data_IF_277287187853
#
_entry.id   IF_277287187853
#
_cell.length_a   1.000
_cell.length_b   1.000
_cell.length_c   1.000
_cell.angle_alpha   90.00
_cell.angle_beta   90.00
_cell.angle_gamma   90.00
#
_symmetry.space_group_name_H-M   'P 1'
#
loop_
_entity.id
_entity.type
_entity.pdbx_description
1 polymer ?
#
# COMPACT_ATOMS: atom_id res chain seq x y z
N UNK A 1 -32.68 31.57 23.63
CA UNK A 1 -32.98 31.30 25.48
C UNK A 1 -34.27 30.80 25.18
N UNK A 2 -34.84 29.44 26.01
CA UNK A 2 -35.92 29.10 26.11
C UNK A 2 -35.77 27.56 26.70
N UNK A 3 -34.60 27.43 27.61
CA UNK A 3 -34.85 26.56 29.16
C UNK A 3 -35.88 25.64 29.26
N UNK A 4 -35.69 24.66 29.44
CA UNK A 4 -35.63 23.49 30.77
C UNK A 4 -37.18 22.78 30.28
N UNK A 5 -37.19 21.62 30.85
CA UNK A 5 -38.20 21.05 31.30
C UNK A 5 -37.04 19.50 31.46
N UNK A 6 -36.55 19.44 32.86
CA UNK A 6 -36.00 18.28 33.07
C UNK A 6 -36.77 17.48 33.95
N UNK A 7 -36.07 16.01 34.16
CA UNK A 7 -36.90 15.22 34.93
C UNK A 7 -37.51 14.01 34.38
N UNK A 8 -37.45 13.00 34.42
CA UNK A 8 -38.08 11.53 35.06
C UNK A 8 -36.73 10.53 34.65
N UNK A 9 -35.52 10.36 34.90
CA UNK A 9 -35.51 9.32 36.49
C UNK A 9 -36.14 7.84 36.09
N UNK A 10 -35.11 6.81 35.95
CA UNK A 10 -33.63 5.82 36.17
C UNK A 10 -34.80 4.52 36.83
N UNK A 11 -34.44 3.30 35.62
CA UNK A 11 -34.22 1.94 36.88
C UNK A 11 -34.02 0.95 35.67
N UNK A 12 -32.45 0.72 36.12
CA UNK A 12 -31.79 -0.34 36.72
C UNK A 12 -31.95 -1.46 36.46
N UNK A 13 -31.06 -1.96 35.97
CA UNK A 13 -30.39 -3.59 35.93
C UNK A 13 -29.36 -4.01 35.41
N UNK A 14 -28.39 -4.64 35.76
CA UNK A 14 -27.72 -5.39 35.76
C UNK A 14 -27.34 -6.65 35.15
N UNK A 15 -26.31 -6.89 34.87
CA UNK A 15 -25.02 -7.64 35.31
C UNK A 15 -26.04 -9.14 35.18
N UNK A 16 -25.39 -10.04 33.87
CA UNK A 16 -25.61 -11.36 34.57
C UNK A 16 -23.94 -11.78 33.54
N UNK A 17 -23.31 -11.96 34.47
CA UNK A 17 -21.82 -12.80 34.32
C UNK A 17 -22.00 -14.53 34.50
N UNK A 18 -21.59 -14.99 33.39
CA UNK A 18 -21.77 -16.30 32.88
C UNK A 18 -20.18 -16.74 31.95
N UNK A 19 -19.57 -17.04 31.96
CA UNK A 19 -18.31 -18.20 31.73
C UNK A 19 -17.28 -18.43 33.02
N UNK A 20 -17.51 -20.13 33.62
CA UNK A 20 -17.10 -20.99 32.68
C UNK A 20 -15.93 -21.08 31.92
N UNK A 21 -14.79 -21.53 32.74
CA UNK A 21 -13.67 -21.84 32.16
C UNK A 21 -12.11 -22.16 32.87
N UNK A 22 -12.18 -22.42 33.54
CA UNK A 22 -11.34 -23.54 34.26
C UNK A 22 -11.04 -24.66 32.81
N UNK A 23 -9.40 -24.17 32.32
CA UNK A 23 -8.38 -24.82 31.45
C UNK A 23 -7.47 -24.45 31.21
N UNK A 24 -6.14 -25.02 31.69
CA UNK A 24 -5.46 -26.36 31.61
C UNK A 24 -4.32 -25.96 30.58
N UNK A 25 -2.90 -26.26 31.08
CA UNK A 25 -1.93 -26.40 30.71
C UNK A 25 -1.66 -27.32 29.31
N UNK A 26 -1.03 -26.17 28.47
CA UNK A 26 0.06 -27.24 27.24
C UNK A 26 1.18 -25.83 27.60
N UNK A 27 2.49 -26.18 27.93
CA UNK A 27 3.78 -25.50 27.54
C UNK A 27 4.14 -26.75 26.26
N UNK A 28 4.77 -25.82 24.99
CA UNK A 28 5.02 -26.65 24.04
C UNK A 28 6.25 -24.99 23.47
N UNK A 29 7.31 -25.87 23.81
CA UNK A 29 8.49 -24.87 23.06
C UNK A 29 8.67 -25.88 22.29
N UNK A 30 8.56 -24.66 20.99
CA UNK A 30 9.56 -25.45 19.34
C UNK A 30 11.35 -25.00 19.65
N UNK A 31 11.79 -26.44 20.08
CA UNK A 31 12.91 -25.85 19.69
C UNK A 31 13.76 -25.88 18.39
N UNK A 32 14.36 -25.01 17.54
CA UNK A 32 14.33 -25.10 16.04
C UNK A 32 15.36 -26.45 16.40
N UNK A 33 15.06 -26.91 15.13
CA UNK A 33 16.25 -28.12 14.43
C UNK A 33 17.64 -27.15 13.87
N UNK A 34 18.35 -27.39 13.75
CA UNK A 34 19.62 -27.03 13.57
C UNK A 34 20.06 -27.50 12.21
N UNK A 35 19.69 -26.63 11.25
CA UNK A 35 20.16 -27.40 9.93
C UNK A 35 21.38 -27.00 9.39
N UNK A 36 22.80 -27.69 9.62
CA UNK A 36 23.97 -27.32 9.67
C UNK A 36 23.95 -27.36 7.89
N UNK A 37 24.01 -26.54 7.18
CA UNK A 37 23.91 -26.46 5.41
C UNK A 37 25.87 -26.37 5.31
N UNK A 38 26.19 -27.16 4.90
CA UNK A 38 27.68 -27.46 4.55
C UNK A 38 27.57 -27.26 3.05
N UNK A 39 28.12 -26.26 2.97
CA UNK A 39 28.65 -25.39 1.26
C UNK A 39 29.89 -25.62 1.26
N UNK A 40 30.49 -26.77 0.59
CA UNK A 40 31.83 -26.41 0.08
C UNK A 40 32.40 -25.43 -0.82
N UNK A 41 33.36 -24.91 -0.09
CA UNK A 41 34.37 -24.25 -0.94
C UNK A 41 34.75 -24.55 -2.25
N UNK A 42 35.20 -23.16 -2.85
CA UNK A 42 35.66 -23.88 -4.19
C UNK A 42 35.96 -22.20 -4.47
N UNK A 43 37.34 -21.95 -4.07
CA UNK A 43 37.87 -20.83 -4.61
C UNK A 43 38.23 -20.77 -6.21
N UNK A 44 37.92 -19.75 -7.02
CA UNK A 44 38.59 -19.56 -8.62
C UNK A 44 38.71 -17.93 -8.51
N UNK A 45 40.07 -17.57 -8.12
CA UNK A 45 40.54 -16.18 -8.43
C UNK A 45 40.75 -16.06 -10.02
N UNK A 46 40.86 -14.36 -10.27
CA UNK A 46 41.62 -14.38 -11.42
C UNK A 46 40.29 -13.71 -12.36
N UNK A 47 41.01 -12.89 -13.27
CA UNK A 47 41.93 -11.41 -13.34
C UNK A 47 41.03 -10.45 -14.53
N UNK A 48 41.13 -9.23 -14.73
CA UNK A 48 41.18 -8.04 -15.17
C UNK A 48 40.55 -7.80 -16.72
N UNK A 49 40.54 -6.68 -16.65
CA UNK A 49 40.56 -5.91 -17.86
C UNK A 49 39.10 -5.05 -18.14
N UNK A 50 39.16 -4.08 -17.77
CA UNK A 50 38.73 -2.62 -18.45
C UNK A 50 38.59 -2.98 -19.89
N UNK A 51 37.48 -2.19 -20.20
CA UNK A 51 37.23 -1.30 -21.79
C UNK A 51 36.47 -0.39 -21.60
N UNK A 52 36.63 0.83 -21.68
CA UNK A 52 36.50 2.37 -22.05
C UNK A 52 35.08 2.75 -22.96
N UNK A 53 34.68 3.55 -22.83
CA UNK A 53 34.55 4.90 -23.69
C UNK A 53 32.79 4.82 -24.57
N UNK A 54 32.49 6.32 -24.47
CA UNK A 54 31.61 6.41 -25.05
C UNK A 54 30.04 6.47 -25.03
N UNK A 55 29.14 7.88 -24.15
CA UNK A 55 28.73 9.09 -24.82
C UNK A 55 28.05 8.72 -26.34
N UNK A 56 26.99 9.08 -26.30
CA UNK A 56 26.04 9.34 -27.08
C UNK A 56 25.20 10.24 -26.40
N UNK A 57 25.43 11.29 -26.50
CA UNK A 57 24.20 12.74 -26.42
C UNK A 57 23.38 12.53 -27.09
N UNK A 58 21.96 12.35 -27.74
CA UNK A 58 21.29 12.88 -28.15
C UNK A 58 20.10 13.88 -27.75
N UNK A 59 20.29 15.12 -27.53
CA UNK A 59 19.48 16.14 -27.77
C UNK A 59 18.08 16.23 -28.74
N UNK A 60 17.08 16.84 -28.00
CA UNK A 60 16.03 17.25 -28.88
C UNK A 60 15.00 16.47 -29.41
N UNK A 61 13.89 16.29 -28.87
CA UNK A 61 12.59 17.53 -29.67
C UNK A 61 11.50 17.71 -28.17
N UNK A 62 11.39 19.03 -28.19
CA UNK A 62 10.10 19.29 -27.53
C UNK A 62 9.07 19.54 -28.42
N UNK A 63 7.75 19.05 -28.20
CA UNK A 63 6.83 19.41 -28.99
C UNK A 63 5.48 19.54 -27.95
N UNK A 64 5.27 21.04 -28.02
CA UNK A 64 4.15 21.68 -27.02
C UNK A 64 2.64 20.63 -27.50
N UNK A 65 1.96 20.70 -26.44
CA UNK A 65 0.98 21.23 -26.40
C UNK A 65 -0.52 20.61 -27.58
N UNK A 66 -0.96 19.93 -26.79
CA UNK A 66 -2.32 19.46 -27.28
C UNK A 66 -3.08 18.82 -26.21
N UNK A 67 -4.05 20.10 -25.52
CA UNK A 67 -5.28 20.09 -24.69
C UNK A 67 -6.20 18.95 -25.20
N UNK A 68 -6.51 17.99 -24.23
CA UNK A 68 -8.43 17.84 -24.14
C UNK A 68 -8.78 17.69 -22.71
N UNK A 69 -9.77 18.63 -22.30
CA UNK A 69 -10.46 18.72 -21.14
C UNK A 69 -11.27 17.47 -21.63
N UNK A 70 -11.15 16.14 -20.88
CA UNK A 70 -12.39 15.10 -20.34
C UNK A 70 -12.69 14.82 -19.49
N UNK A 71 -13.32 15.47 -18.43
CA UNK A 71 -14.39 15.36 -17.37
C UNK A 71 -14.92 14.00 -17.94
N UNK A 72 -14.46 12.79 -17.56
CA UNK A 72 -15.51 12.06 -17.58
C UNK A 72 -15.93 11.56 -16.39
N UNK A 73 -17.02 11.99 -15.66
CA UNK A 73 -17.61 11.03 -14.62
C UNK A 73 -18.23 9.45 -15.49
N UNK A 74 -16.96 8.76 -15.31
CA UNK A 74 -17.56 7.01 -15.88
C UNK A 74 -17.57 6.35 -14.58
N UNK A 75 -18.79 6.02 -14.12
CA UNK A 75 -18.77 4.55 -13.37
C UNK A 75 -19.12 3.54 -14.39
N UNK A 76 -18.08 3.07 -14.66
CA UNK A 76 -17.93 2.14 -15.68
C UNK A 76 -16.85 0.95 -15.27
N UNK A 77 -17.79 -0.43 -14.77
CA UNK A 77 -17.10 -1.78 -14.48
C UNK A 77 -16.67 -2.00 -15.99
N UNK A 78 -15.46 -1.71 -16.41
CA UNK A 78 -15.04 -1.94 -17.54
C UNK A 78 -13.33 -3.67 -17.08
N UNK A 79 -13.55 -4.68 -17.44
CA UNK A 79 -12.65 -5.54 -17.06
C UNK A 79 -11.88 -4.82 -17.90
N UNK A 80 -10.50 -5.00 -18.27
CA UNK A 80 -9.63 -5.08 -18.65
C UNK A 80 -9.14 -4.39 -19.78
N UNK A 81 -8.59 -2.84 -19.07
CA UNK A 81 -7.76 -2.02 -20.04
C UNK A 81 -6.44 -1.99 -19.76
N UNK A 82 -5.33 -2.99 -19.75
CA UNK A 82 -4.02 -2.75 -20.11
C UNK A 82 -3.16 -1.82 -20.08
N UNK A 83 -3.33 -0.58 -18.91
CA UNK A 83 -2.32 0.35 -18.87
C UNK A 83 -3.52 1.30 -17.74
N UNK A 84 -4.78 1.22 -17.53
CA UNK A 84 -5.34 2.30 -16.65
C UNK A 84 -5.32 1.23 -15.40
N UNK A 85 -5.67 1.68 -14.37
CA UNK A 85 -6.13 0.88 -13.24
C UNK A 85 -7.53 0.85 -12.33
N UNK A 86 -7.56 -0.29 -11.73
CA UNK A 86 -9.18 -0.14 -11.56
C UNK A 86 -9.23 0.23 -10.11
N UNK A 87 -9.94 1.06 -9.30
CA UNK A 87 -9.68 1.87 -7.60
C UNK A 87 -10.16 0.47 -7.20
N UNK A 88 -11.34 0.20 -7.78
CA UNK A 88 -11.63 -1.18 -6.68
C UNK A 88 -11.21 -2.02 -6.62
N UNK A 89 -10.20 -2.45 -7.39
CA UNK A 89 -9.08 -3.63 -7.16
C UNK A 89 -8.00 -2.96 -6.69
N UNK A 90 -7.57 -1.76 -7.09
CA UNK A 90 -6.86 -0.78 -6.20
C UNK A 90 -7.07 -0.86 -4.49
N UNK A 91 -7.97 -0.77 -4.18
CA UNK A 91 -8.43 -0.50 -2.67
C UNK A 91 -8.09 -1.91 -1.68
N UNK A 92 -8.17 -3.20 -3.16
CA UNK A 92 -8.14 -4.42 -2.41
C UNK A 92 -6.18 -5.05 -2.54
N UNK A 93 -5.55 -3.89 -3.22
CA UNK A 93 -4.12 -4.12 -3.22
C UNK A 93 -3.74 -3.73 -2.14
N UNK A 94 -4.59 -2.08 -1.51
CA UNK A 94 -4.02 -1.21 -0.93
C UNK A 94 -4.43 -2.12 0.51
N UNK A 95 -5.38 -2.90 0.99
CA UNK A 95 -5.70 -3.35 2.20
C UNK A 95 -5.38 -4.85 2.03
N UNK A 96 -4.65 -5.20 1.27
CA UNK A 96 -4.16 -6.77 0.94
C UNK A 96 -2.80 -6.97 1.63
N UNK A 97 -2.29 -7.56 0.25
CA UNK A 97 -1.02 -8.13 0.93
C UNK A 97 0.28 -6.98 0.52
N UNK A 98 -0.09 -6.04 -0.20
CA UNK A 98 0.81 -5.27 0.05
C UNK A 98 0.98 -3.88 1.08
N UNK A 99 -0.32 -3.75 2.13
CA UNK A 99 -0.34 -3.82 3.30
C UNK A 99 -0.44 -2.22 3.73
N UNK A 100 -0.39 -1.37 2.62
CA UNK A 100 -0.42 0.08 2.54
C UNK A 100 -0.81 0.92 3.80
N UNK A 101 -2.01 0.36 4.23
CA UNK A 101 -2.90 0.92 5.16
C UNK A 101 -2.05 0.91 6.62
N UNK A 102 -1.13 -0.15 6.65
CA UNK A 102 -0.35 -0.11 8.11
C UNK A 102 0.60 1.01 8.24
N UNK A 103 1.26 1.69 6.87
CA UNK A 103 2.05 2.76 6.99
C UNK A 103 1.66 3.99 6.71
N UNK A 104 0.30 4.33 5.73
CA UNK A 104 0.00 5.65 6.04
C UNK A 104 -2.05 5.64 5.97
N UNK A 105 -2.02 6.60 6.26
CA UNK A 105 -3.38 7.22 6.42
C UNK A 105 -4.18 7.48 5.40
N UNK A 106 -4.92 7.15 5.12
CA UNK A 106 -6.15 7.00 3.75
C UNK A 106 -8.32 7.03 4.21
N UNK A 107 -8.47 7.90 4.57
CA UNK A 107 -9.53 8.08 5.48
C UNK A 107 -10.88 7.15 4.47
N UNK A 108 -10.91 7.26 2.95
CA UNK A 108 -11.25 5.69 2.29
C UNK A 108 -11.15 4.78 2.54
N UNK A 109 -9.96 4.45 2.83
CA UNK A 109 -9.69 3.04 3.05
C UNK A 109 -10.02 2.46 4.80
N UNK A 110 -9.83 3.46 5.43
CA UNK A 110 -10.49 3.56 7.24
C UNK A 110 -9.02 3.20 7.73
N UNK A 111 -7.80 3.61 7.35
CA UNK A 111 -6.84 3.59 7.70
C UNK A 111 -5.88 4.34 8.44
N UNK A 112 -4.69 4.82 9.33
CA UNK A 112 -4.17 5.67 9.91
C UNK A 112 -3.00 5.09 10.26
N UNK A 113 -2.12 4.56 8.89
CA UNK A 113 -0.88 4.85 9.22
C UNK A 113 -0.22 5.79 9.52
N UNK A 114 1.20 5.65 10.17
CA UNK A 114 1.73 7.39 10.26
C UNK A 114 3.21 6.25 10.32
N UNK A 115 4.06 5.78 9.45
CA UNK A 115 5.06 5.63 9.12
C UNK A 115 5.10 6.07 8.08
N UNK A 116 4.45 6.47 7.09
CA UNK A 116 4.47 6.99 5.60
C UNK A 116 3.67 8.79 5.48
N UNK A 117 3.38 8.99 4.58
CA UNK A 117 2.46 10.09 4.40
C UNK A 117 1.55 10.12 5.12
N UNK A 118 0.29 10.80 5.17
CA UNK A 118 -0.75 11.29 5.23
C UNK A 118 -1.59 11.30 3.86
N UNK A 119 -1.81 10.63 2.98
CA UNK A 119 -2.17 9.74 1.49
C UNK A 119 -3.57 11.29 1.32
N UNK A 120 -4.55 11.73 2.32
CA UNK A 120 -5.37 12.21 2.09
C UNK A 120 -5.07 13.56 2.04
N UNK A 121 -3.58 13.88 2.77
CA UNK A 121 -3.08 15.36 2.74
C UNK A 121 -2.28 15.87 1.76
N UNK A 122 -1.45 14.13 1.30
CA UNK A 122 -0.30 14.30 0.07
C UNK A 122 -1.29 14.35 -0.98
N UNK A 123 -2.29 14.36 -1.38
CA UNK A 123 -3.25 13.78 -2.60
C UNK A 123 -1.84 13.66 -3.87
N UNK A 124 -1.34 12.86 -3.82
CA UNK A 124 -0.23 12.01 -4.67
C UNK A 124 -0.85 12.19 -6.71
N UNK A 125 -0.44 12.41 -7.46
CA UNK A 125 -0.93 12.08 -8.57
C UNK A 125 -0.65 10.65 -9.15
N UNK A 126 -1.63 10.20 -10.14
CA UNK A 126 -1.25 8.72 -10.32
C UNK A 126 0.23 8.09 -10.82
N UNK A 127 1.11 8.98 -11.32
CA UNK A 127 2.08 8.89 -11.80
C UNK A 127 3.53 8.28 -10.44
N UNK A 128 3.04 9.65 -9.45
CA UNK A 128 3.58 9.86 -8.41
C UNK A 128 3.35 7.99 -7.84
N UNK A 129 2.16 7.86 -7.47
CA UNK A 129 2.13 6.32 -7.00
C UNK A 129 2.87 5.53 -7.37
N UNK A 130 2.62 5.13 -8.93
CA UNK A 130 3.04 4.40 -9.59
C UNK A 130 4.78 4.50 -9.33
N UNK A 131 5.06 5.59 -9.09
CA UNK A 131 6.75 5.37 -9.17
C UNK A 131 7.17 4.90 -8.06
N UNK A 132 6.72 5.84 -6.77
CA UNK A 132 6.72 5.08 -5.32
C UNK A 132 6.45 3.55 -5.11
N UNK A 133 5.22 3.11 -5.45
CA UNK A 133 4.88 2.08 -5.20
C UNK A 133 6.35 1.01 -6.03
N UNK A 134 6.43 1.68 -7.20
CA UNK A 134 7.65 0.57 -7.99
C UNK A 134 8.55 0.94 -7.54
N UNK A 135 9.49 1.70 -7.19
CA UNK A 135 10.45 1.44 -6.92
C UNK A 135 11.34 2.16 -5.19
N UNK A 136 10.00 2.17 -4.59
CA UNK A 136 9.82 2.56 -2.74
C UNK A 136 10.61 4.09 -2.83
N UNK A 137 10.55 4.72 -1.42
CA UNK A 137 11.28 5.56 -1.25
C UNK A 137 11.72 5.85 0.57
N UNK A 138 12.59 5.89 0.31
CA UNK A 138 13.46 6.06 2.02
C UNK A 138 13.14 4.43 2.93
N UNK A 139 11.46 4.78 3.76
CA UNK A 139 11.18 3.66 4.54
C UNK A 139 10.44 2.68 3.98
N UNK A 140 9.86 3.67 2.88
CA UNK A 140 9.03 2.31 1.66
C UNK A 140 9.57 1.81 0.95
N UNK A 141 9.31 0.20 1.18
CA UNK A 141 9.96 -0.60 0.44
C UNK A 141 9.32 -0.38 -1.55
N UNK A 142 9.86 -1.09 -2.22
CA UNK A 142 9.67 -1.28 -3.27
C UNK A 142 8.93 -2.38 -3.57
N UNK A 143 7.55 -2.01 -4.36
CA UNK A 143 6.80 -3.58 -4.89
C UNK A 143 6.99 -3.75 -5.96
N UNK A 144 8.29 -3.55 -7.00
CA UNK A 144 8.57 -4.17 -8.10
C UNK A 144 8.64 -5.88 -7.30
N UNK A 145 8.29 -6.53 -8.98
CA UNK A 145 8.13 -8.32 -8.45
C UNK A 145 7.17 -8.85 -7.16
N UNK A 146 6.94 -8.36 -6.29
CA UNK A 146 6.28 -8.69 -5.51
C UNK A 146 4.38 -8.29 -5.72
N UNK A 147 4.34 -7.38 -6.57
CA UNK A 147 2.76 -6.69 -7.52
C UNK A 147 3.34 -6.72 -8.57
N UNK A 148 2.62 -7.13 -9.69
CA UNK A 148 2.16 -7.17 -11.05
C UNK A 148 2.38 -5.56 -11.21
N UNK A 149 2.50 -5.57 -12.38
CA UNK A 149 2.14 -3.63 -13.10
C UNK A 149 0.82 -3.33 -13.01
N UNK A 150 -0.17 -4.28 -13.36
CA UNK A 150 -1.72 -4.05 -12.69
C UNK A 150 -1.89 -4.04 -11.81
N UNK A 151 -1.25 -4.62 -10.56
CA UNK A 151 -1.93 -4.09 -9.47
C UNK A 151 -1.12 -2.53 -8.79
N UNK A 152 -0.18 -2.34 -9.29
CA UNK A 152 0.14 -1.12 -9.03
C UNK A 152 -0.09 0.27 -9.83
N UNK A 153 -0.58 -0.50 -11.17
CA UNK A 153 -1.56 0.48 -11.42
C UNK A 153 -2.77 0.99 -10.73
N UNK A 154 -3.74 -0.10 -10.37
CA UNK A 154 -4.75 -0.36 -10.07
C UNK A 154 -4.93 0.41 -8.39
N UNK A 155 -3.51 0.27 -7.96
CA UNK A 155 -3.32 0.27 -6.19
C UNK A 155 -3.25 2.71 -6.65
N UNK A 156 -2.83 2.72 -7.41
CA UNK A 156 -2.26 3.82 -8.20
C UNK A 156 -3.75 4.95 -8.50
N UNK A 157 -4.54 4.18 -9.46
CA UNK A 157 -5.65 4.49 -10.05
C UNK A 157 -6.13 4.72 -8.51
N UNK A 158 -6.69 4.12 -7.33
CA UNK A 158 -7.55 3.84 -6.11
C UNK A 158 -6.99 5.53 -5.54
N UNK A 159 -5.82 5.11 -5.17
CA UNK A 159 -4.89 6.40 -3.67
C UNK A 159 -5.45 7.92 -4.62
N UNK A 160 -5.17 7.80 -5.87
CA UNK A 160 -5.04 9.24 -6.39
C UNK A 160 -6.74 10.08 -6.37
N UNK A 161 -7.48 8.81 -6.44
CA UNK A 161 -9.37 8.86 -6.99
C UNK A 161 -9.52 9.77 -5.47
N UNK A 162 -9.00 8.56 -4.11
CA UNK A 162 -9.69 8.24 -2.93
C UNK A 162 -9.38 10.16 -2.04
N UNK A 163 -8.01 10.04 -2.24
CA UNK A 163 -7.44 11.07 -1.79
C UNK A 163 -7.58 12.60 -1.26
N UNK A 164 -7.96 13.10 0.23
CA UNK A 164 -8.22 14.07 -0.03
C UNK A 164 -9.66 13.75 0.82
N UNK A 165 -10.44 12.79 0.99
CA UNK A 165 -11.72 12.68 1.53
C UNK A 165 -11.76 12.86 2.98
#
# INVERSE_FOLDING_TARGET
MRRTTLLLVVLVAAVGFAAAGCGGEDEASPTPDTVIGTTDTTETTETTETDTTETDTGTTDETETGTTDETETGTGTDTGSTGQGDPVAGKEVFLGTAGCGSCHTLADAGTSGSIGPNLDDAQPSVELVVDRVTNGQGAMPPFEGTLSAQEIADVAAYVSQTAGS
#
